data_IF_218624894512
#
_entry.id   IF_218624894512
#
_cell.length_a   1.000
_cell.length_b   1.000
_cell.length_c   1.000
_cell.angle_alpha   90.00
_cell.angle_beta   90.00
_cell.angle_gamma   90.00
#
_symmetry.space_group_name_H-M   'P 1'
#
loop_
_entity.id
_entity.type
_entity.pdbx_description
1 polymer ?
#
# COMPACT_ATOMS: atom_id res chain seq x y z
N UNK A 1 -17.78 -18.66 -9.08
CA UNK A 1 -17.84 -16.75 -9.73
C UNK A 1 -16.58 -16.65 -8.79
N UNK A 2 -16.19 -15.71 -9.70
CA UNK A 2 -14.43 -15.02 -8.95
C UNK A 2 -14.48 -14.14 -8.30
N UNK A 3 -14.04 -13.88 -7.26
CA UNK A 3 -13.58 -12.63 -6.25
C UNK A 3 -13.45 -11.89 -6.71
N UNK A 4 -13.28 -10.28 -6.60
CA UNK A 4 -12.54 -9.22 -7.05
C UNK A 4 -11.47 -9.26 -6.25
N UNK A 5 -10.31 -8.43 -6.63
CA UNK A 5 -9.04 -8.93 -6.04
C UNK A 5 -8.90 -7.42 -5.29
N UNK A 6 -8.15 -7.32 -4.25
CA UNK A 6 -8.26 -5.64 -3.48
C UNK A 6 -6.94 -5.23 -4.09
N UNK A 7 -6.83 -4.57 -5.11
CA UNK A 7 -6.07 -3.30 -5.74
C UNK A 7 -5.19 -2.99 -4.55
N UNK A 8 -3.84 -2.80 -4.55
CA UNK A 8 -2.76 -2.35 -3.32
C UNK A 8 -1.87 -1.24 -4.50
N UNK A 9 -1.82 -0.13 -3.78
CA UNK A 9 -0.77 0.69 -4.13
C UNK A 9 0.52 0.58 -3.06
N UNK A 10 1.59 0.59 -3.52
CA UNK A 10 3.03 -0.08 -2.51
C UNK A 10 3.24 1.49 -2.57
N UNK A 11 3.55 2.51 -1.38
CA UNK A 11 4.46 3.60 -1.70
C UNK A 11 5.70 3.35 -0.69
N UNK A 12 6.80 3.38 -1.35
CA UNK A 12 7.64 3.29 -1.02
C UNK A 12 9.39 3.85 -1.29
N UNK A 13 9.95 4.60 -0.75
CA UNK A 13 11.49 5.33 -1.87
C UNK A 13 12.01 4.13 -1.84
N UNK A 14 12.52 2.47 -1.32
CA UNK A 14 13.52 1.50 -1.44
C UNK A 14 12.82 1.34 -2.97
N UNK A 15 14.04 0.69 -4.06
CA UNK A 15 13.33 -0.31 -4.93
C UNK A 15 13.32 -2.11 -4.67
N UNK A 16 14.14 -2.26 -3.52
CA UNK A 16 13.91 -3.22 -2.67
C UNK A 16 13.33 -3.65 -2.03
N UNK A 17 12.42 -3.03 -1.55
CA UNK A 17 11.03 -2.89 -0.60
C UNK A 17 10.20 -3.01 -1.32
N UNK A 18 9.55 -2.36 -2.31
CA UNK A 18 9.10 -2.57 -3.13
C UNK A 18 8.74 -3.64 -4.07
N UNK A 19 9.86 -4.42 -4.41
CA UNK A 19 10.38 -5.57 -5.33
C UNK A 19 9.46 -6.42 -4.13
N UNK A 20 9.61 -6.72 -2.75
CA UNK A 20 9.63 -7.21 -2.00
C UNK A 20 8.09 -7.54 -1.67
N UNK A 21 7.26 -6.43 -1.61
CA UNK A 21 6.12 -6.25 -1.62
C UNK A 21 5.35 -6.77 -2.42
N UNK A 22 5.66 -6.49 -3.62
CA UNK A 22 5.10 -6.70 -5.52
C UNK A 22 5.04 -8.23 -4.94
N UNK A 23 6.37 -9.06 -4.48
CA UNK A 23 5.98 -10.67 -4.38
C UNK A 23 4.92 -11.54 -3.23
N UNK A 24 5.25 -10.27 -2.44
CA UNK A 24 4.15 -10.94 -1.37
C UNK A 24 2.98 -10.72 -1.91
N UNK A 25 2.11 -9.33 -2.81
CA UNK A 25 0.95 -9.41 -3.35
C UNK A 25 0.50 -10.38 -4.24
N UNK A 26 1.74 -10.53 -5.16
CA UNK A 26 1.60 -11.50 -6.08
C UNK A 26 1.13 -13.10 -5.44
N UNK A 27 1.83 -13.65 -4.67
CA UNK A 27 1.70 -14.77 -3.93
C UNK A 27 0.28 -14.68 -3.29
N UNK A 28 -0.38 -13.61 -3.05
CA UNK A 28 -1.91 -13.59 -2.70
C UNK A 28 -2.85 -13.61 -3.33
N UNK A 29 -3.94 -14.45 -3.55
CA UNK A 29 -4.84 -14.98 -4.65
C UNK A 29 -5.89 -13.80 -4.98
N UNK A 30 -5.77 -13.32 -3.63
CA UNK A 30 -7.31 -12.07 -3.70
C UNK A 30 -6.54 -10.76 -3.51
N UNK A 31 -4.74 -10.21 -3.72
CA UNK A 31 -4.73 -9.19 -4.04
C UNK A 31 -4.25 -9.03 -5.67
N UNK A 32 -4.14 -7.93 -5.68
CA UNK A 32 -3.15 -7.40 -7.62
C UNK A 32 -2.47 -6.15 -6.85
N UNK A 33 -1.51 -5.61 -7.62
CA UNK A 33 -0.66 -4.72 -7.56
C UNK A 33 -1.28 -3.73 -8.28
N UNK A 34 -1.47 -2.64 -7.92
CA UNK A 34 -2.60 -1.16 -8.69
C UNK A 34 -1.42 -0.55 -9.32
N UNK A 35 -0.49 -0.31 -8.48
CA UNK A 35 0.97 0.82 -8.68
C UNK A 35 2.01 0.84 -7.81
N UNK A 36 3.30 1.60 -7.72
CA UNK A 36 4.01 1.98 -7.21
C UNK A 36 4.48 3.51 -6.89
N UNK A 37 4.38 3.92 -6.05
CA UNK A 37 4.86 5.33 -5.41
C UNK A 37 6.18 5.38 -4.90
N UNK A 38 7.18 6.03 -5.25
CA UNK A 38 8.56 6.34 -4.72
C UNK A 38 8.41 7.22 -3.75
N UNK A 39 7.32 8.36 -3.75
CA UNK A 39 7.55 9.30 -2.73
C UNK A 39 5.58 9.89 -2.42
N UNK A 40 5.61 10.14 -1.60
CA UNK A 40 4.60 11.04 -0.71
C UNK A 40 3.66 11.66 -2.07
N UNK A 41 4.34 12.19 -2.52
CA UNK A 41 3.66 13.15 -3.81
C UNK A 41 2.86 11.98 -4.96
N UNK A 42 4.16 11.44 -5.12
CA UNK A 42 3.20 10.64 -6.38
C UNK A 42 2.54 9.49 -5.87
N UNK A 43 2.62 9.13 -4.28
CA UNK A 43 1.78 8.21 -3.56
C UNK A 43 -0.04 9.34 -3.62
N UNK A 44 0.31 10.37 -3.67
CA UNK A 44 -1.07 11.06 -3.61
C UNK A 44 -1.59 11.27 -5.34
N UNK A 45 -1.09 11.16 -5.84
CA UNK A 45 -1.75 11.82 -7.25
C UNK A 45 -2.03 10.22 -7.67
N UNK A 46 -1.16 9.11 -7.33
CA UNK A 46 -1.55 7.46 -7.53
C UNK A 46 -2.87 7.13 -7.32
N UNK A 47 -2.88 7.78 -5.80
CA UNK A 47 -4.41 7.36 -5.05
C UNK A 47 -5.67 7.87 -5.88
N UNK A 48 -5.62 9.51 -6.07
CA UNK A 48 -6.52 10.23 -6.86
C UNK A 48 -6.74 9.11 -8.60
N UNK A 49 -5.89 8.86 -8.84
CA UNK A 49 -5.79 8.27 -10.65
C UNK A 49 -6.09 7.07 -10.42
N UNK A 50 -5.43 6.11 -9.44
CA UNK A 50 -5.67 5.07 -9.62
C UNK A 50 -6.92 3.79 -8.72
N UNK A 51 -7.41 5.03 -7.75
CA UNK A 51 -8.17 4.35 -6.60
C UNK A 51 -8.24 3.44 -6.26
N UNK A 52 -6.60 2.88 -5.49
CA UNK A 52 -6.89 0.96 -4.96
C UNK A 52 -7.76 1.45 -3.73
N UNK A 53 -7.36 -0.13 -3.66
CA UNK A 53 -8.46 -0.65 -2.78
C UNK A 53 -7.81 -0.64 -1.03
N UNK A 54 -6.35 0.12 -1.21
CA UNK A 54 -5.60 -0.46 0.08
C UNK A 54 -4.17 0.26 -0.71
N UNK A 55 -3.62 1.22 0.34
CA UNK A 55 -2.63 2.02 0.26
C UNK A 55 -1.47 1.22 1.41
N UNK A 56 0.10 0.88 0.67
CA UNK A 56 1.12 0.32 1.75
C UNK A 56 1.68 1.74 1.70
N UNK A 57 1.98 2.67 2.97
CA UNK A 57 2.48 3.80 3.23
C UNK A 57 3.93 3.76 3.75
N UNK A 58 4.85 3.81 3.77
CA UNK A 58 6.37 3.55 4.26
C UNK A 58 5.80 5.42 4.61
N UNK A 59 6.40 5.41 6.37
CA UNK A 59 6.50 6.63 6.64
C UNK A 59 7.55 7.91 6.28
N UNK A 60 8.87 6.94 5.94
CA UNK A 60 10.73 7.73 5.51
C UNK A 60 10.45 8.08 4.27
N UNK A 61 10.18 8.68 3.64
CA UNK A 61 10.00 8.83 1.81
C UNK A 61 10.66 10.49 1.83
N UNK A 62 11.19 10.58 0.74
CA UNK A 62 11.83 12.10 0.09
C UNK A 62 10.06 12.29 -0.70
N UNK A 63 10.64 14.41 -0.36
CA UNK A 63 9.73 14.88 -1.15
C UNK A 63 7.94 15.44 0.15
N UNK A 64 7.58 14.39 0.33
CA UNK A 64 6.92 14.11 1.24
C UNK A 64 6.73 13.14 1.73
N UNK A 65 6.67 13.42 3.40
CA UNK A 65 6.90 11.84 3.61
C UNK A 65 5.63 11.25 3.83
N UNK A 66 5.23 10.08 4.41
CA UNK A 66 4.08 8.96 4.61
C UNK A 66 3.12 9.61 5.60
N UNK A 67 3.58 10.39 6.32
CA UNK A 67 2.45 10.74 7.77
C UNK A 67 2.08 12.29 6.39
N UNK A 68 2.48 13.13 5.79
CA UNK A 68 1.78 14.40 4.85
C UNK A 68 0.77 13.58 4.04
N UNK A 69 1.55 12.52 3.23
CA UNK A 69 0.61 12.10 2.31
C UNK A 69 -0.70 11.21 3.04
N UNK A 70 -0.58 10.77 3.88
CA UNK A 70 -1.95 10.22 4.16
C UNK A 70 -2.68 10.95 4.59
N UNK A 71 -2.47 12.30 5.45
CA UNK A 71 -3.44 13.68 5.27
C UNK A 71 -4.08 13.86 4.36
N UNK A 72 -3.11 14.18 3.06
CA UNK A 72 -3.82 14.55 1.87
C UNK A 72 -4.30 13.40 1.10
N UNK A 73 -4.15 12.56 1.38
CA UNK A 73 -5.15 10.73 0.53
C UNK A 73 -6.47 11.13 1.51
N UNK A 74 -6.48 11.03 3.03
CA UNK A 74 -7.62 11.45 3.58
C UNK A 74 -8.56 12.36 4.02
N UNK A 75 -7.90 13.27 2.61
CA UNK A 75 -8.83 14.79 2.64
C UNK A 75 -9.49 14.89 1.61
N UNK A 76 -9.19 14.54 0.54
CA UNK A 76 -9.20 14.38 -0.64
C UNK A 76 -9.57 12.69 -1.78
N UNK A 77 -8.93 12.20 -1.12
CA UNK A 77 -9.14 10.60 -1.58
C UNK A 77 -9.30 9.74 -0.72
N UNK A 78 -10.23 9.63 0.34
CA UNK A 78 -9.83 8.43 1.55
C UNK A 78 -9.70 7.07 1.29
N UNK A 79 -8.94 6.45 1.63
CA UNK A 79 -8.47 5.29 0.82
C UNK A 79 -7.90 4.78 2.27
N UNK A 80 -8.25 3.11 2.34
CA UNK A 80 -7.30 2.71 4.03
C UNK A 80 -6.27 2.11 3.68
N UNK A 81 -5.16 2.89 4.03
CA UNK A 81 -4.27 3.36 4.17
C UNK A 81 -3.15 2.02 5.59
N UNK A 82 -2.15 0.82 5.50
CA UNK A 82 -1.45 1.02 6.15
C UNK A 82 -0.32 1.09 6.52
N UNK A 83 -0.19 2.20 7.41
CA UNK A 83 1.32 2.68 7.53
C UNK A 83 2.13 1.86 8.34
N UNK A 84 3.47 1.97 7.58
CA UNK A 84 4.81 1.34 8.82
C UNK A 84 5.78 1.93 8.01
N UNK A 85 6.93 1.46 9.07
CA UNK A 85 8.39 2.32 8.97
C UNK A 85 9.46 1.24 8.27
N UNK A 86 10.50 1.05 7.83
CA UNK A 86 11.44 0.43 7.06
C UNK A 86 12.08 -0.39 8.34
N UNK A 87 11.43 -0.27 9.81
CA UNK A 87 11.87 -1.35 10.44
C UNK A 87 11.03 -2.64 10.80
N UNK A 88 9.87 -2.60 9.83
CA UNK A 88 8.97 -3.76 9.93
C UNK A 88 9.47 -4.96 9.41
N UNK A 89 9.54 -6.10 9.72
CA UNK A 89 9.76 -7.37 9.21
C UNK A 89 9.22 -8.05 8.58
N UNK A 90 9.91 -8.69 7.29
CA UNK A 90 8.77 -9.53 6.15
C UNK A 90 8.20 -10.52 6.80
N UNK A 91 8.34 -10.59 7.77
CA UNK A 91 7.05 -11.93 8.90
C UNK A 91 6.09 -10.89 8.76
N UNK A 92 6.15 -9.73 9.45
CA UNK A 92 5.04 -8.43 9.90
C UNK A 92 4.27 -8.39 8.54
N UNK A 93 5.07 -7.96 8.13
CA UNK A 93 4.46 -7.56 6.27
C UNK A 93 3.21 -8.90 5.80
N UNK A 94 3.91 -10.19 5.92
CA UNK A 94 3.33 -11.44 5.49
C UNK A 94 1.90 -11.18 5.87
N UNK A 95 2.15 -11.04 7.01
CA UNK A 95 0.79 -11.40 8.05
C UNK A 95 -0.02 -10.27 7.94
N UNK A 96 0.67 -9.19 7.65
CA UNK A 96 -0.66 -7.96 7.48
C UNK A 96 -1.23 -8.12 6.19
N UNK A 97 -0.43 -8.48 5.43
CA UNK A 97 -0.98 -9.14 3.79
C UNK A 97 -1.79 -10.13 3.87
N UNK A 98 -1.95 -11.23 4.68
CA UNK A 98 -2.35 -12.36 4.34
C UNK A 98 -3.83 -11.94 5.51
N UNK A 99 -4.07 -11.04 6.32
CA UNK A 99 -4.83 -10.71 6.96
C UNK A 99 -5.57 -9.82 6.07
N UNK A 100 -4.98 -8.92 5.32
CA UNK A 100 -5.85 -8.35 4.23
C UNK A 100 -6.89 -8.63 3.28
N UNK A 101 -5.60 -9.83 2.62
CA UNK A 101 -6.35 -10.86 2.04
C UNK A 101 -7.56 -11.67 2.36
N UNK A 102 -7.60 -11.98 3.35
CA UNK A 102 -9.04 -12.17 4.07
C UNK A 102 -9.94 -11.78 4.59
N UNK A 103 -9.66 -10.41 4.35
CA UNK A 103 -10.98 -9.24 4.73
C UNK A 103 -10.28 -8.76 6.09
N UNK A 104 -9.58 -8.13 6.66
CA UNK A 104 -9.59 -7.88 7.74
C UNK A 104 -9.91 -6.74 7.73
N UNK A 105 -9.98 -6.15 6.47
CA UNK A 105 -10.18 -4.34 6.38
C UNK A 105 -11.69 -4.19 6.27
N UNK A 106 -12.71 -5.29 6.46
CA UNK A 106 -14.26 -5.50 6.04
C UNK A 106 -15.06 -5.06 7.32
N UNK A 107 -13.66 -5.04 8.74
CA UNK A 107 -14.37 -4.44 9.88
C UNK A 107 -14.66 -3.78 10.05
#
# INVERSE_FOLDING_TARGET
>A
MEREKIRVLIADDSPVVREILKDMIEGERDLELAGEARDGREAVKLAESLKPGIITMDVMMPVMNGLEAVEEIMAFTPTPILVFSSAVSNKEMNVAFEAIARGALDV
#
